data_IF_843551892503
#
_entry.id   IF_843551892503
#
_cell.length_a   1.000
_cell.length_b   1.000
_cell.length_c   1.000
_cell.angle_alpha   90.00
_cell.angle_beta   90.00
_cell.angle_gamma   90.00
#
_symmetry.space_group_name_H-M   'P 1'
#
loop_
_entity.id
_entity.type
_entity.pdbx_description
1 polymer ?
#
# COMPACT_ATOMS: atom_id res chain seq x y z
N UNK A 1 22.46 -9.83 7.74
CA UNK A 1 21.62 -9.72 7.98
C UNK A 1 20.73 -10.00 8.68
N UNK A 2 19.77 -9.72 8.82
CA UNK A 2 17.96 -10.00 9.73
C UNK A 2 16.95 -9.93 8.79
N UNK A 3 16.38 -11.29 8.21
CA UNK A 3 15.31 -10.91 7.27
C UNK A 3 14.06 -11.11 8.20
N UNK A 4 12.57 -10.69 7.85
CA UNK A 4 11.87 -11.00 8.60
C UNK A 4 10.55 -11.67 7.88
N UNK A 5 10.03 -13.26 8.25
CA UNK A 5 9.25 -13.38 7.39
C UNK A 5 7.66 -12.38 7.37
N UNK A 6 6.88 -13.25 6.11
CA UNK A 6 5.49 -12.31 5.82
C UNK A 6 4.66 -12.64 6.91
N UNK A 7 4.46 -13.57 7.86
CA UNK A 7 3.67 -13.89 9.26
C UNK A 7 4.24 -12.55 9.92
N UNK A 8 5.70 -12.91 10.70
CA UNK A 8 6.17 -11.72 11.33
C UNK A 8 5.80 -10.50 10.99
N UNK A 9 5.75 -9.88 9.73
CA UNK A 9 5.27 -8.60 9.68
C UNK A 9 3.71 -8.34 9.66
N UNK A 10 3.17 -9.39 9.17
CA UNK A 10 1.91 -9.13 9.36
C UNK A 10 1.19 -9.27 10.88
N UNK A 11 1.46 -9.63 11.91
CA UNK A 11 1.23 -9.70 13.25
C UNK A 11 2.24 -8.53 13.40
N UNK A 12 3.66 -7.98 12.80
CA UNK A 12 3.52 -6.72 13.51
C UNK A 12 3.15 -5.00 12.99
N UNK A 13 2.21 -5.39 12.01
CA UNK A 13 1.26 -4.64 11.10
C UNK A 13 -0.39 -4.56 11.38
N UNK A 14 -0.58 -5.71 12.04
CA UNK A 14 -2.08 -6.16 12.33
C UNK A 14 -2.98 -6.37 10.74
N UNK A 15 -2.24 -6.92 9.71
CA UNK A 15 -2.72 -6.98 8.59
C UNK A 15 -2.89 -8.07 7.91
N UNK A 16 -3.64 -8.82 7.43
CA UNK A 16 -3.65 -10.50 6.49
C UNK A 16 -2.31 -10.45 5.56
N UNK A 17 -1.36 -11.64 5.82
CA UNK A 17 -0.69 -11.95 5.02
C UNK A 17 -0.88 -11.48 3.54
N UNK A 18 -1.90 -11.91 3.34
CA UNK A 18 -2.27 -11.46 1.81
C UNK A 18 -1.79 -9.86 1.65
N UNK A 19 -2.15 -9.15 2.70
CA UNK A 19 -1.78 -7.86 2.62
C UNK A 19 -0.38 -7.12 2.41
N UNK A 20 0.34 -8.27 3.11
CA UNK A 20 1.95 -8.09 2.94
C UNK A 20 2.55 -8.47 1.86
N UNK A 21 1.86 -9.48 0.79
CA UNK A 21 2.45 -10.25 -0.26
C UNK A 21 1.89 -8.97 -1.25
N UNK A 22 0.75 -8.26 -1.30
CA UNK A 22 -0.03 -7.09 -2.10
C UNK A 22 1.35 -6.39 -2.11
N UNK A 23 1.80 -5.53 -0.94
CA UNK A 23 2.81 -4.44 -1.04
C UNK A 23 4.00 -4.39 -1.03
N UNK A 24 4.34 -5.74 -0.90
CA UNK A 24 5.64 -6.37 -1.37
C UNK A 24 5.88 -6.52 -3.30
N UNK A 25 4.68 -6.94 -3.56
CA UNK A 25 4.58 -6.92 -5.10
C UNK A 25 4.39 -5.60 -5.59
N UNK A 26 3.76 -4.32 -4.94
CA UNK A 26 3.65 -3.29 -5.33
C UNK A 26 5.01 -2.21 -5.12
N UNK A 27 6.30 -2.98 -4.35
CA UNK A 27 7.10 -2.26 -4.57
C UNK A 27 6.92 -1.56 -2.96
N UNK A 28 5.96 -1.76 -2.69
CA UNK A 28 6.15 -0.61 -1.34
C UNK A 28 6.42 -1.00 0.45
N UNK A 29 6.43 -2.34 0.33
CA UNK A 29 7.76 -2.94 1.33
C UNK A 29 8.78 -3.62 0.61
N UNK A 30 10.31 -3.16 1.48
CA UNK A 30 11.48 -3.73 0.41
C UNK A 30 11.16 -5.41 1.43
N UNK A 31 11.44 -5.98 -0.50
CA UNK A 31 11.78 -7.50 -0.07
C UNK A 31 12.11 -8.49 -1.41
N UNK A 32 12.15 -9.55 -1.32
CA UNK A 32 12.68 -10.31 -2.29
C UNK A 32 11.80 -11.56 -2.29
N UNK A 33 12.27 -12.38 -2.98
CA UNK A 33 11.56 -14.22 -3.33
C UNK A 33 13.37 -14.53 -3.30
N UNK A 34 13.53 -15.69 -2.31
CA UNK A 34 15.18 -16.27 -1.95
C UNK A 34 14.84 -17.67 -3.22
N UNK A 35 15.93 -18.27 -3.24
CA UNK A 35 15.54 -19.52 -4.00
C UNK A 35 14.33 -20.67 -4.35
N UNK A 36 14.07 -20.63 -2.98
CA UNK A 36 12.82 -21.43 -2.67
C UNK A 36 11.50 -20.70 -2.90
N UNK A 37 11.34 -20.03 -3.76
CA UNK A 37 10.20 -18.76 -3.53
C UNK A 37 9.66 -17.99 -2.54
N UNK A 38 10.45 -17.70 -1.31
CA UNK A 38 9.96 -17.30 -0.14
C UNK A 38 10.10 -16.21 0.35
N UNK A 39 9.54 -15.32 0.71
CA UNK A 39 9.49 -14.06 0.53
C UNK A 39 10.33 -13.75 1.68
N UNK A 40 11.21 -12.66 1.80
CA UNK A 40 11.80 -12.17 2.59
C UNK A 40 12.46 -11.18 2.52
N UNK A 41 11.72 -10.40 4.00
CA UNK A 41 11.89 -9.06 4.32
C UNK A 41 12.59 -8.45 4.66
N UNK A 42 13.41 -7.18 4.38
CA UNK A 42 14.05 -6.56 4.56
C UNK A 42 13.89 -5.82 6.08
N UNK A 43 15.04 -5.45 6.68
CA UNK A 43 14.79 -4.43 8.19
C UNK A 43 15.80 -3.96 7.92
N UNK A 44 15.56 -2.34 8.65
CA UNK A 44 14.46 -1.84 8.31
C UNK A 44 13.40 -2.05 7.93
N UNK A 45 12.23 -2.43 8.10
CA UNK A 45 10.87 -2.01 8.17
C UNK A 45 10.64 -1.05 7.35
N UNK A 46 10.36 -0.54 5.97
CA UNK A 46 9.89 0.45 5.50
C UNK A 46 8.76 0.59 4.35
N UNK A 47 8.23 1.11 4.98
CA UNK A 47 6.54 1.04 4.02
C UNK A 47 6.10 2.48 3.32
N UNK A 48 6.26 2.35 2.16
CA UNK A 48 5.96 3.65 0.65
C UNK A 48 4.69 3.47 1.19
N UNK A 49 3.82 4.81 1.63
CA UNK A 49 2.27 5.42 1.56
C UNK A 49 1.99 5.39 0.24
N UNK A 50 0.57 4.96 0.37
CA UNK A 50 -0.17 4.73 -0.96
C UNK A 50 -0.82 5.94 -1.81
N UNK A 51 -0.74 6.25 -3.16
CA UNK A 51 -1.35 6.92 -3.62
C UNK A 51 -3.15 7.36 -3.10
N UNK A 52 -3.78 8.00 -2.14
CA UNK A 52 -4.88 7.71 -2.24
C UNK A 52 -5.84 8.84 -2.67
N UNK A 53 -7.31 8.06 -3.99
CA UNK A 53 -7.62 9.17 -4.96
C UNK A 53 -7.00 9.35 -6.43
N UNK A 54 -7.43 9.70 -7.02
CA UNK A 54 -7.05 10.44 -8.15
C UNK A 54 -5.71 10.83 -8.33
N UNK A 55 -4.62 10.79 -9.65
CA UNK A 55 -3.71 11.46 -9.51
C UNK A 55 -4.50 12.78 -10.31
N UNK A 56 -4.53 13.91 -8.88
CA UNK A 56 -5.00 15.41 -10.00
C UNK A 56 -4.40 15.83 -10.77
N UNK A 57 -3.20 15.60 -11.31
CA UNK A 57 -2.02 16.47 -12.00
C UNK A 57 -2.37 16.33 -13.69
N UNK A 58 -3.27 15.20 -13.69
CA UNK A 58 -4.11 14.69 -14.95
C UNK A 58 -5.46 14.72 -14.88
N UNK A 59 -6.15 15.20 -13.44
CA UNK A 59 -7.66 15.29 -13.49
C UNK A 59 -7.59 16.78 -13.83
N UNK A 60 -8.96 16.69 -15.28
CA UNK A 60 -8.67 17.97 -15.71
C UNK A 60 -10.00 18.55 -14.74
N UNK A 61 -9.58 19.49 -13.87
CA UNK A 61 -10.92 19.92 -12.92
C UNK A 61 -11.93 20.51 -13.33
N UNK A 62 -12.30 20.53 -14.61
CA UNK A 62 -13.61 20.91 -14.98
C UNK A 62 -14.91 19.57 -14.63
N UNK A 63 -14.51 18.60 -13.73
CA UNK A 63 -15.64 18.14 -13.39
C UNK A 63 -16.10 17.78 -11.74
N UNK A 64 -15.29 18.40 -11.09
CA UNK A 64 -15.58 19.10 -9.66
C UNK A 64 -16.63 20.02 -9.71
N UNK A 65 -17.63 19.56 -10.38
CA UNK A 65 -19.15 20.99 -9.90
C UNK A 65 -19.45 20.30 -8.59
N UNK A 66 -19.23 21.19 -7.72
CA UNK A 66 -19.86 21.16 -6.79
C UNK A 66 -21.58 20.82 -6.86
N UNK A 67 -21.90 19.65 -6.12
CA UNK A 67 -23.06 19.07 -5.94
C UNK A 67 -24.22 20.19 -5.52
N UNK A 68 -24.69 21.15 -5.92
CA UNK A 68 -25.78 22.01 -5.41
C UNK A 68 -26.12 21.17 -4.45
N UNK A 69 -25.77 21.91 -3.16
CA UNK A 69 -27.04 21.40 -1.97
C UNK A 69 -27.92 22.36 -2.23
N UNK A 70 -28.47 21.80 -3.07
CA UNK A 70 -30.50 22.41 -2.57
C UNK A 70 -30.56 22.40 -1.14
N UNK A 71 -30.55 23.12 -0.55
CA UNK A 71 -30.95 23.54 0.93
C UNK A 71 -32.28 23.94 1.02
N UNK A 72 -33.47 22.92 0.98
CA UNK A 72 -34.49 22.60 1.25
C UNK A 72 -35.19 23.63 1.70
N UNK A 73 -35.57 24.81 2.08
CA UNK A 73 -35.92 25.59 3.08
C UNK A 73 -37.33 24.96 3.42
#
# INVERSE_FOLDING_TARGET
MQFLSVSDVADFLEVSERRVRTLLSQGRISGFKDDKDIWRITCPLNIKPGKRGPDLRGYSVRKLQPRQFKVVK
#
